data_IF_060064721570
#
_entry.id   IF_060064721570
#
_cell.length_a   1.000
_cell.length_b   1.000
_cell.length_c   1.000
_cell.angle_alpha   90.00
_cell.angle_beta   90.00
_cell.angle_gamma   90.00
#
_symmetry.space_group_name_H-M   'P 1'
#
loop_
_entity.id
_entity.type
_entity.pdbx_description
1 polymer ?
#
# COMPACT_ATOMS: atom_id res chain seq x y z
N UNK A 1 -7.48 -0.84 10.11
CA UNK A 1 -8.44 -0.51 8.69
C UNK A 1 -7.58 -1.50 7.98
N UNK A 2 -8.13 -2.40 6.65
CA UNK A 2 -7.74 -3.15 5.19
C UNK A 2 -8.00 -2.06 4.15
N UNK A 3 -7.08 -1.49 3.53
CA UNK A 3 -6.62 -0.67 2.53
C UNK A 3 -6.70 -1.46 1.17
N UNK A 4 -7.46 -1.10 0.11
CA UNK A 4 -6.85 -1.51 -1.03
C UNK A 4 -6.73 -0.51 -2.08
N UNK A 5 -5.38 0.19 -2.61
CA UNK A 5 -5.40 1.22 -3.29
C UNK A 5 -5.97 1.84 -4.02
N UNK A 6 -6.60 1.05 -5.06
CA UNK A 6 -7.59 1.48 -6.23
C UNK A 6 -8.77 0.10 -5.94
N UNK A 7 -8.37 -1.00 -6.96
CA UNK A 7 -9.81 -2.04 -7.42
C UNK A 7 -9.14 -3.16 -6.13
N UNK A 8 -10.07 -3.32 -5.16
CA UNK A 8 -10.07 -4.26 -4.51
C UNK A 8 -10.04 -6.04 -5.20
N UNK A 9 -10.38 -5.93 -6.53
CA UNK A 9 -10.97 -6.73 -7.46
C UNK A 9 -9.22 -7.48 -7.86
N UNK A 10 -8.52 -6.39 -7.87
CA UNK A 10 -6.78 -6.56 -8.21
C UNK A 10 -5.78 -6.16 -7.54
N UNK A 11 -6.59 -5.55 -6.54
CA UNK A 11 -4.91 -4.84 -5.49
C UNK A 11 -5.45 -5.81 -4.44
N UNK A 12 -4.17 -5.99 -3.38
CA UNK A 12 -4.12 -6.97 -1.98
C UNK A 12 -4.68 -5.92 -1.27
N UNK A 13 -5.78 -6.27 -0.32
CA UNK A 13 -5.45 -5.28 1.07
C UNK A 13 -4.82 -5.20 1.64
N UNK A 14 -3.60 -4.18 2.10
CA UNK A 14 -2.80 -3.71 3.11
C UNK A 14 -3.67 -3.46 4.44
N UNK A 15 -3.12 -4.03 5.64
CA UNK A 15 -3.43 -3.57 7.17
C UNK A 15 -2.52 -2.05 7.41
N UNK A 16 -3.80 -1.09 7.48
CA UNK A 16 -3.18 0.15 8.23
C UNK A 16 -3.61 -0.04 9.81
N UNK A 17 -2.57 0.18 10.80
CA UNK A 17 -3.33 0.35 12.40
C UNK A 17 -3.35 1.88 12.40
N UNK A 18 -4.62 2.08 13.15
CA UNK A 18 -4.44 3.47 13.84
C UNK A 18 -3.47 3.90 15.10
N UNK A 19 -3.20 4.90 15.15
CA UNK A 19 -2.19 5.68 16.41
C UNK A 19 -0.67 5.32 15.52
N UNK A 20 -0.46 4.89 14.33
CA UNK A 20 1.00 4.32 13.44
C UNK A 20 1.35 6.07 13.65
N UNK A 21 2.22 6.36 14.12
CA UNK A 21 3.54 7.72 14.24
C UNK A 21 3.89 8.62 12.58
N UNK A 22 4.05 7.56 11.99
CA UNK A 22 4.56 7.90 10.28
C UNK A 22 3.75 7.12 9.29
N UNK A 23 3.97 7.45 7.82
CA UNK A 23 3.25 6.82 6.78
C UNK A 23 4.29 6.41 6.08
N UNK A 24 4.96 5.57 5.34
CA UNK A 24 6.34 5.69 4.72
C UNK A 24 6.01 6.89 3.10
N UNK A 25 7.03 7.18 3.04
CA UNK A 25 7.36 9.07 2.07
C UNK A 25 6.69 8.29 0.74
N UNK A 26 6.89 6.90 0.44
CA UNK A 26 6.16 6.84 -0.99
C UNK A 26 4.39 6.84 -0.89
N UNK A 27 3.62 7.07 0.25
CA UNK A 27 2.55 6.72 -0.13
C UNK A 27 2.13 8.40 0.85
N UNK A 28 2.73 8.99 1.32
CA UNK A 28 2.72 10.69 1.94
C UNK A 28 2.86 11.54 0.79
N UNK A 29 1.72 12.72 0.14
CA UNK A 29 1.83 13.51 -0.79
C UNK A 29 2.69 14.93 0.23
N UNK A 30 2.62 15.16 0.80
CA UNK A 30 2.17 16.48 1.80
C UNK A 30 1.96 16.07 3.38
N UNK A 31 2.98 16.48 4.38
CA UNK A 31 2.90 16.29 5.37
C UNK A 31 1.53 17.46 5.98
N UNK A 32 0.47 17.18 7.45
CA UNK A 32 -0.10 17.47 7.32
C UNK A 32 -0.68 19.02 7.16
N UNK A 33 0.52 19.48 7.70
CA UNK A 33 0.58 21.13 7.79
C UNK A 33 0.10 21.98 6.43
N UNK A 34 1.25 21.33 5.53
CA UNK A 34 1.54 21.75 4.28
C UNK A 34 0.03 21.14 3.21
N UNK A 35 -0.55 19.90 3.39
CA UNK A 35 -1.81 19.54 3.22
C UNK A 35 -3.25 20.88 3.15
N UNK A 36 -2.79 21.15 5.04
CA UNK A 36 -3.90 22.07 5.19
C UNK A 36 -3.67 23.59 4.54
N UNK A 37 -2.25 24.00 4.40
CA UNK A 37 -2.40 25.49 3.73
C UNK A 37 -2.56 25.10 2.29
N UNK A 38 -2.42 24.01 1.68
CA UNK A 38 -2.80 23.93 0.10
C UNK A 38 -3.91 23.52 0.10
N UNK A 39 -5.22 23.17 1.19
CA UNK A 39 -6.48 22.44 0.87
C UNK A 39 -7.62 23.02 -0.17
N UNK A 40 -7.18 24.42 -0.33
CA UNK A 40 -8.21 25.05 -1.59
C UNK A 40 -7.39 25.20 -3.10
N UNK A 41 -6.32 24.97 -2.88
CA UNK A 41 -5.38 25.39 -4.28
C UNK A 41 -5.68 23.99 -5.20
N UNK A 42 -6.38 24.43 -6.48
CA UNK A 42 -7.07 24.10 -7.46
C UNK A 42 -5.96 23.60 -8.47
N UNK A 43 -4.62 24.40 -7.98
CA UNK A 43 -4.14 24.36 -9.43
C UNK A 43 -2.56 23.37 -9.35
N UNK A 44 -2.91 22.33 -8.64
CA UNK A 44 -1.84 21.81 -7.86
C UNK A 44 -1.74 20.39 -9.34
N UNK A 45 -0.39 20.54 -9.99
CA UNK A 45 -0.18 19.38 -10.62
C UNK A 45 0.72 18.39 -9.39
N UNK A 46 -0.50 17.47 -8.80
CA UNK A 46 0.24 16.44 -8.46
C UNK A 46 1.17 15.30 -8.60
N UNK A 47 1.38 14.94 -10.13
CA UNK A 47 1.77 13.96 -11.11
C UNK A 47 3.04 14.42 -11.08
N UNK A 48 3.12 15.85 -11.40
CA UNK A 48 4.53 16.65 -11.50
C UNK A 48 5.42 16.33 -10.10
N UNK A 49 4.43 17.36 -8.69
CA UNK A 49 5.07 17.32 -7.25
C UNK A 49 5.47 15.62 -6.91
N UNK A 50 4.77 14.72 -7.34
CA UNK A 50 4.88 13.64 -6.63
C UNK A 50 5.33 12.60 -7.39
N UNK A 51 6.18 12.56 -8.36
CA UNK A 51 6.13 11.47 -9.69
C UNK A 51 6.27 10.15 -9.68
N UNK A 52 6.82 9.95 -7.92
CA UNK A 52 6.92 8.20 -7.74
C UNK A 52 6.10 8.04 -6.13
N UNK A 53 5.10 8.83 -6.44
CA UNK A 53 3.89 8.39 -5.06
C UNK A 53 3.16 7.04 -5.54
N UNK A 54 2.99 6.26 -4.85
CA UNK A 54 2.65 5.15 -4.58
C UNK A 54 1.47 4.89 -5.35
N UNK A 55 0.22 5.61 -5.38
CA UNK A 55 -1.06 6.38 -6.20
C UNK A 55 -0.73 5.60 -7.55
N UNK A 56 0.54 6.67 -7.89
CA UNK A 56 1.00 6.38 -9.87
C UNK A 56 0.82 4.78 -9.96
N UNK A 57 1.59 4.01 -9.45
CA UNK A 57 1.86 2.48 -9.32
C UNK A 57 0.74 2.35 -9.17
N UNK A 58 -0.48 2.01 -8.23
CA UNK A 58 -1.66 1.31 -8.37
C UNK A 58 -2.67 1.40 -9.70
N UNK A 59 -2.64 3.24 -9.67
CA UNK A 59 -3.32 3.56 -11.01
C UNK A 59 -2.91 2.90 -12.26
N UNK A 60 -1.77 2.94 -12.61
CA UNK A 60 -0.96 2.33 -14.12
C UNK A 60 -1.34 0.59 -13.69
N UNK A 61 -1.11 0.33 -12.88
CA UNK A 61 -1.39 -1.12 -12.87
C UNK A 61 -2.71 -1.41 -13.05
N UNK A 62 -3.58 -0.28 -12.45
CA UNK A 62 -5.02 -0.91 -12.78
C UNK A 62 -5.55 -1.06 -14.04
N UNK A 63 -5.10 0.52 -14.92
CA UNK A 63 -5.08 0.59 -16.08
C UNK A 63 -4.58 -0.18 -17.31
N UNK A 64 -3.36 -1.04 -16.48
CA UNK A 64 -2.90 -1.95 -17.38
C UNK A 64 -3.90 -3.48 -17.54
N UNK A 65 -4.52 -3.64 -16.46
CA UNK A 65 -5.01 -4.73 -16.22
C UNK A 65 -6.45 -4.58 -16.92
N UNK A 66 -6.83 -3.64 -16.60
CA UNK A 66 -8.44 -3.04 -17.13
C UNK A 66 -8.07 -4.04 -18.80
N UNK A 67 -6.80 -3.21 -19.54
CA UNK A 67 -6.75 -3.62 -20.57
C UNK A 67 -5.92 -4.50 -21.02
N UNK A 68 -6.34 -5.46 -20.43
CA UNK A 68 -6.03 -7.10 -20.37
C UNK A 68 -5.94 -7.93 -19.64
N UNK A 69 -7.21 -7.64 -18.99
CA UNK A 69 -8.04 -8.47 -17.62
C UNK A 69 -8.08 -9.84 -18.32
N UNK A 70 -8.71 -10.74 -19.30
CA UNK A 70 -8.76 -11.55 -19.61
C UNK A 70 -7.82 -12.50 -19.20
N UNK A 71 -6.96 -11.80 -20.41
CA UNK A 71 -5.15 -12.62 -19.87
C UNK A 71 -4.97 -12.71 -18.34
N UNK A 72 -4.80 -11.69 -17.80
CA UNK A 72 -4.35 -11.67 -16.65
C UNK A 72 -4.98 -11.96 -15.00
N UNK A 73 -6.34 -12.03 -15.10
CA UNK A 73 -7.24 -12.07 -14.30
C UNK A 73 -6.99 -13.50 -13.26
N UNK A 74 -6.46 -14.61 -13.86
CA UNK A 74 -5.95 -16.05 -13.17
C UNK A 74 -4.67 -15.41 -12.43
N UNK A 75 -3.60 -14.54 -12.86
CA UNK A 75 -2.36 -14.89 -12.47
C UNK A 75 -2.16 -13.82 -11.03
N UNK A 76 -3.18 -12.31 -11.42
CA UNK A 76 -3.78 -11.43 -10.20
C UNK A 76 -4.43 -12.11 -9.23
N UNK A 77 -5.67 -13.21 -9.45
CA UNK A 77 -5.76 -13.12 -8.53
C UNK A 77 -5.43 -14.58 -7.48
N UNK A 78 -4.37 -15.41 -8.23
CA UNK A 78 -3.01 -15.95 -7.55
C UNK A 78 -2.62 -15.37 -6.73
N UNK A 79 -1.86 -14.36 -7.02
CA UNK A 79 -0.75 -13.45 -6.64
C UNK A 79 -1.36 -12.87 -5.36
N UNK A 80 -2.58 -11.98 -5.57
CA UNK A 80 -3.49 -11.69 -4.38
C UNK A 80 -3.70 -12.56 -3.22
N UNK A 81 -4.20 -13.69 -3.94
CA UNK A 81 -4.54 -14.83 -2.61
C UNK A 81 -3.73 -15.13 -1.87
N UNK A 82 -2.13 -15.13 -2.74
CA UNK A 82 -0.82 -15.77 -1.61
C UNK A 82 -0.44 -14.79 -0.86
N UNK A 83 -0.48 -13.65 -1.24
CA UNK A 83 -0.27 -11.81 -0.55
C UNK A 83 -0.82 -11.78 0.51
N UNK A 84 -2.15 -11.80 0.80
CA UNK A 84 -3.13 -11.79 1.67
C UNK A 84 -2.75 -13.20 2.77
N UNK A 85 -2.83 -14.31 2.08
CA UNK A 85 -2.52 -15.20 3.10
C UNK A 85 -1.25 -15.13 4.25
N UNK A 86 -0.35 -14.58 2.95
CA UNK A 86 1.05 -14.29 3.80
C UNK A 86 0.94 -13.24 5.01
N UNK A 87 0.14 -12.23 4.51
CA UNK A 87 -0.22 -11.14 5.74
C UNK A 87 -1.14 -11.56 6.44
N UNK A 88 -1.82 -12.46 6.54
CA UNK A 88 -2.67 -12.71 7.76
C UNK A 88 -1.95 -13.52 8.62
N UNK A 89 -0.80 -14.52 8.28
CA UNK A 89 0.06 -15.12 8.95
C UNK A 89 0.77 -14.09 9.62
N UNK A 90 1.25 -13.47 9.10
CA UNK A 90 2.65 -12.10 9.67
C UNK A 90 1.89 -11.44 10.96
N UNK A 91 0.69 -11.10 10.56
CA UNK A 91 0.34 -10.18 11.36
C UNK A 91 -0.37 -11.22 12.57
N UNK A 92 -1.48 -12.41 12.46
CA UNK A 92 -0.98 -13.35 13.74
C UNK A 92 -0.12 -13.55 14.42
N UNK A 93 1.27 -13.59 13.99
CA UNK A 93 2.41 -13.96 14.29
C UNK A 93 2.37 -12.48 15.62
N UNK A 94 2.25 -11.23 15.12
CA UNK A 94 3.07 -9.81 15.57
C UNK A 94 2.11 -9.36 16.34
N UNK A 95 0.52 -9.21 16.40
CA UNK A 95 -0.04 -8.93 16.87
C UNK A 95 -0.45 -9.29 18.76
N UNK A 96 -0.23 -10.58 18.86
CA UNK A 96 -0.62 -10.58 20.19
C UNK A 96 0.79 -10.09 21.35
N UNK A 97 2.22 -10.27 20.19
CA UNK A 97 3.14 -9.47 20.91
C UNK A 97 3.11 -7.73 21.47
N UNK A 98 2.81 -7.47 20.19
CA UNK A 98 2.35 -5.98 20.15
C UNK A 98 1.55 -5.29 20.99
N UNK A 99 0.20 -6.39 21.46
CA UNK A 99 -1.07 -5.99 22.18
C UNK A 99 -0.17 -5.99 23.77
N UNK A 100 0.37 -6.99 24.26
CA UNK A 100 1.40 -7.25 25.49
C UNK A 100 2.13 -5.95 25.52
N UNK A 101 3.25 -5.93 24.16
CA UNK A 101 3.98 -4.49 24.55
C UNK A 101 3.10 -3.05 24.68
N UNK A 102 1.73 -2.90 24.59
CA UNK A 102 1.10 -1.66 24.61
C UNK A 102 0.70 -1.47 25.97
N UNK A 103 0.00 -2.22 27.14
CA UNK A 103 -0.10 -2.90 27.94
C UNK A 103 1.05 -1.60 28.71
N UNK A 104 2.54 -2.14 28.97
CA UNK A 104 3.63 -1.23 29.39
C UNK A 104 4.28 -0.47 28.93
N UNK A 105 4.52 -0.35 27.43
CA UNK A 105 5.02 0.56 26.50
C UNK A 105 4.36 1.46 25.58
N UNK A 106 3.35 2.15 25.45
CA UNK A 106 2.48 2.29 24.22
C UNK A 106 3.50 2.89 23.33
N UNK A 107 4.37 3.77 23.46
CA UNK A 107 5.07 4.18 22.22
C UNK A 107 5.87 3.70 21.50
N UNK A 108 6.20 2.49 22.14
CA UNK A 108 7.22 1.08 21.63
C UNK A 108 6.40 0.88 21.06
N UNK A 109 5.22 -0.31 21.28
CA UNK A 109 4.44 -0.70 20.35
C UNK A 109 3.59 0.09 19.05
N UNK A 110 3.14 1.41 19.38
CA UNK A 110 2.60 2.04 18.18
C UNK A 110 4.20 2.06 17.23
N UNK A 111 5.47 2.11 17.66
CA UNK A 111 6.40 2.22 16.89
C UNK A 111 6.37 0.88 15.71
N UNK A 112 6.73 -0.27 16.89
CA UNK A 112 5.82 -1.61 16.38
C UNK A 112 4.96 -1.63 15.40
N UNK A 113 4.09 -1.08 15.54
CA UNK A 113 2.90 -1.20 14.28
C UNK A 113 2.91 -0.08 13.14
N UNK A 114 3.79 0.78 13.45
CA UNK A 114 4.25 1.75 12.09
C UNK A 114 4.96 0.89 11.58
N UNK A 115 6.41 0.19 11.88
CA UNK A 115 6.81 -0.62 10.89
C UNK A 115 6.74 -1.63 10.45
N UNK A 116 5.29 -2.71 11.36
CA UNK A 116 3.99 -3.42 10.20
C UNK A 116 3.74 -3.20 9.07
N UNK A 117 3.26 -1.83 9.59
CA UNK A 117 2.03 -1.03 8.73
C UNK A 117 2.73 -0.85 7.47
N UNK A 118 4.17 0.07 7.63
CA UNK A 118 4.92 0.56 6.02
C UNK A 118 5.71 -0.83 5.95
N UNK A 119 5.89 -1.58 5.91
CA UNK A 119 6.35 -2.79 5.47
C UNK A 119 5.64 -3.70 5.00
N UNK A 120 4.78 -3.65 5.19
CA UNK A 120 3.69 -4.38 4.65
C UNK A 120 3.07 -3.77 3.02
N UNK A 121 3.03 -2.09 3.36
CA UNK A 121 2.49 -1.45 2.55
C UNK A 121 3.78 -1.50 1.17
N UNK A 122 4.83 -1.06 2.00
CA UNK A 122 6.49 -1.27 1.11
C UNK A 122 5.72 -2.54 0.21
N UNK A 123 6.08 -3.52 0.88
CA UNK A 123 5.70 -4.91 -0.01
C UNK A 123 5.12 -5.20 -0.99
N UNK A 124 3.46 -4.22 -1.03
CA UNK A 124 2.36 -4.62 -1.58
C UNK A 124 2.95 -3.51 -2.82
N UNK A 125 3.47 -2.42 -2.64
CA UNK A 125 4.20 -1.55 -3.56
C UNK A 125 5.18 -1.61 -4.76
N UNK A 126 5.98 -2.87 -3.75
CA UNK A 126 7.20 -3.12 -5.12
C UNK A 126 6.63 -4.63 -5.99
N UNK A 127 5.80 -5.82 -4.84
CA UNK A 127 5.09 -6.46 -5.99
C UNK A 127 4.29 -6.19 -7.03
N UNK A 128 3.85 -5.03 -6.72
CA UNK A 128 2.82 -4.53 -7.96
C UNK A 128 3.43 -3.95 -8.78
N UNK A 129 4.63 -2.88 -8.49
CA UNK A 129 5.89 -2.20 -9.70
C UNK A 129 6.65 -3.53 -10.49
N UNK A 130 6.75 -4.75 -9.80
CA UNK A 130 7.45 -5.91 -10.66
C UNK A 130 5.99 -6.75 -11.36
N UNK A 131 4.85 -6.69 -10.93
CA UNK A 131 3.87 -7.24 -11.83
C UNK A 131 3.46 -6.43 -13.18
N UNK A 132 3.45 -4.86 -12.61
CA UNK A 132 3.26 -3.63 -13.98
C UNK A 132 4.39 -4.32 -14.78
N UNK A 133 6.01 -4.26 -14.26
CA UNK A 133 7.11 -4.04 -15.43
C UNK A 133 6.82 -5.61 -16.09
N UNK A 134 6.52 -6.67 -15.63
CA UNK A 134 5.92 -7.62 -16.32
C UNK A 134 4.94 -7.58 -17.57
N UNK A 135 3.72 -7.19 -17.25
CA UNK A 135 2.87 -6.72 -17.84
C UNK A 135 3.14 -5.95 -19.46
N UNK A 136 4.10 -4.95 -18.62
CA UNK A 136 5.07 -4.22 -19.88
C UNK A 136 5.41 -4.82 -20.70
N UNK A 137 6.40 -6.06 -20.67
CA UNK A 137 7.36 -6.83 -21.35
C UNK A 137 6.88 -7.81 -22.25
N UNK A 138 5.33 -8.49 -21.46
CA UNK A 138 4.81 -9.14 -22.64
C UNK A 138 3.91 -8.86 -23.38
N UNK A 139 3.69 -7.57 -23.54
CA UNK A 139 2.85 -6.83 -24.70
C UNK A 139 3.91 -6.35 -25.98
N UNK A 140 4.77 -7.33 -26.13
CA UNK A 140 5.58 -7.48 -27.50
C UNK A 140 5.47 -8.62 -28.09
#
# INVERSE_FOLDING_TARGET
>A
MWIAPRYPCIQPFIPWYYGINRISSDYEKATFREALENFNNKNRNYIELYPGHACWVFDDFANKVDGCYGKESKSIREWKGKFQKDIFETINKKESGITSIYESAPDKALHELTELTNGLAERALNETKEKLLRMKTSGR
#
